data_IF_826360545395
#
_entry.id   IF_826360545395
#
_cell.length_a   1.000
_cell.length_b   1.000
_cell.length_c   1.000
_cell.angle_alpha   90.00
_cell.angle_beta   90.00
_cell.angle_gamma   90.00
#
_symmetry.space_group_name_H-M   'P 1'
#
loop_
_entity.id
_entity.type
_entity.pdbx_description
1 polymer ?
#
# COMPACT_ATOMS: atom_id res chain seq x y z
N UNK A 1 16.13 -5.91 -6.74
CA UNK A 1 14.98 -5.59 -6.70
C UNK A 1 14.25 -4.90 -5.53
N UNK A 2 13.89 -4.06 -5.60
CA UNK A 2 13.08 -3.49 -4.31
C UNK A 2 12.09 -3.73 -4.38
N UNK A 3 11.37 -4.74 -3.44
CA UNK A 3 9.77 -5.05 -3.44
C UNK A 3 9.28 -3.91 -2.21
N UNK A 4 8.37 -3.15 -2.56
CA UNK A 4 7.76 -2.54 -1.43
C UNK A 4 6.04 -2.20 -1.47
N UNK A 5 5.50 -2.09 -0.30
CA UNK A 5 4.42 -2.19 -0.04
C UNK A 5 4.07 -0.82 0.07
N UNK A 6 2.89 0.33 -0.97
CA UNK A 6 2.39 1.01 -1.20
C UNK A 6 1.12 0.90 -0.81
N UNK A 7 1.01 2.22 0.90
CA UNK A 7 -0.22 2.42 1.38
C UNK A 7 -1.00 3.16 0.85
N UNK A 8 -1.61 3.68 0.30
CA UNK A 8 -3.06 4.65 -0.39
C UNK A 8 -3.70 4.70 0.49
N UNK A 9 -3.88 6.14 1.19
CA UNK A 9 -4.86 6.63 1.99
C UNK A 9 -5.89 8.11 1.96
N UNK A 10 -6.73 8.24 2.76
CA UNK A 10 -7.12 9.58 2.62
C UNK A 10 -6.53 9.91 4.21
N UNK A 11 -6.89 11.47 4.44
CA UNK A 11 -6.45 12.21 5.65
C UNK A 11 -7.61 11.74 6.08
N UNK A 12 -8.71 11.67 5.53
CA UNK A 12 -10.37 11.89 6.23
C UNK A 12 -10.72 10.28 6.73
N UNK A 13 -9.72 9.14 6.58
CA UNK A 13 -9.58 7.91 7.06
C UNK A 13 -9.43 7.66 8.05
N UNK A 14 -10.05 8.06 9.18
CA UNK A 14 -9.28 7.78 10.96
C UNK A 14 -8.66 6.50 11.46
N UNK A 15 -9.08 5.35 10.49
CA UNK A 15 -8.61 4.16 10.61
C UNK A 15 -7.05 4.22 10.09
N UNK A 16 -7.37 4.41 8.95
CA UNK A 16 -5.56 4.32 7.53
C UNK A 16 -4.95 5.10 8.95
N UNK A 17 -4.90 6.27 9.96
CA UNK A 17 -3.68 6.94 10.40
C UNK A 17 -3.40 5.62 11.80
N UNK A 18 -4.52 5.63 12.30
CA UNK A 18 -4.41 4.45 13.75
C UNK A 18 -2.89 3.11 13.06
N UNK A 19 -3.45 2.77 11.83
CA UNK A 19 -2.93 1.91 11.60
C UNK A 19 -1.02 1.82 10.98
N UNK A 20 -1.15 2.90 10.33
CA UNK A 20 0.05 3.11 9.31
C UNK A 20 1.48 2.59 10.31
N UNK A 21 1.68 2.82 11.62
CA UNK A 21 2.91 2.76 12.22
C UNK A 21 3.30 1.53 12.72
N UNK A 22 2.13 0.27 12.79
CA UNK A 22 1.79 -0.83 12.64
C UNK A 22 2.21 -1.77 11.27
N UNK A 23 1.55 -1.17 10.40
CA UNK A 23 1.68 -1.79 8.77
C UNK A 23 3.06 -1.85 8.24
N UNK A 24 3.83 -0.70 9.16
CA UNK A 24 4.66 -0.10 8.68
C UNK A 24 6.33 -1.06 9.06
N UNK A 25 5.86 -1.25 10.12
CA UNK A 25 7.04 -2.49 11.27
C UNK A 25 6.79 -3.37 10.48
N UNK A 26 5.31 -4.02 10.12
CA UNK A 26 5.12 -5.53 9.29
C UNK A 26 5.75 -5.76 8.24
N UNK A 27 5.89 -4.61 6.94
CA UNK A 27 6.63 -4.78 6.15
C UNK A 27 7.96 -4.66 6.15
N UNK A 28 8.48 -3.73 7.24
CA UNK A 28 10.14 -4.14 7.47
C UNK A 28 10.13 -5.25 7.71
N UNK A 29 9.87 -6.35 9.07
CA UNK A 29 9.66 -7.47 9.43
C UNK A 29 9.77 -8.21 8.31
N UNK A 30 8.78 -8.09 7.76
CA UNK A 30 8.90 -9.11 6.51
C UNK A 30 9.80 -8.66 4.86
N UNK A 31 11.11 -7.39 5.49
CA UNK A 31 12.19 -7.05 4.53
C UNK A 31 11.35 -6.26 3.38
N UNK A 32 9.89 -5.76 3.49
CA UNK A 32 9.76 -5.20 2.15
C UNK A 32 10.02 -3.64 2.80
N UNK A 33 10.02 -2.83 1.40
CA UNK A 33 10.14 -0.97 1.48
C UNK A 33 8.53 -0.38 1.87
N UNK A 34 8.33 0.33 2.79
CA UNK A 34 7.30 0.41 3.14
C UNK A 34 6.96 2.25 2.45
N UNK A 35 6.09 2.31 1.79
CA UNK A 35 5.71 3.91 1.73
C UNK A 35 4.18 4.26 1.66
N UNK A 36 4.06 5.38 2.79
CA UNK A 36 2.75 5.54 2.98
C UNK A 36 2.36 7.03 2.33
N UNK A 37 1.72 6.81 1.53
CA UNK A 37 0.76 7.56 0.24
C UNK A 37 -0.17 7.92 1.03
N UNK A 38 -0.68 9.64 1.43
CA UNK A 38 -1.45 10.51 1.48
C UNK A 38 -2.08 10.80 -0.14
N UNK A 39 -3.26 10.66 -0.44
CA UNK A 39 -3.98 11.51 -2.02
C UNK A 39 -3.58 13.09 -1.97
N UNK A 40 -3.93 13.76 -0.15
CA UNK A 40 -3.72 14.94 0.04
C UNK A 40 -1.88 15.65 -0.05
N UNK A 41 -0.92 14.52 -0.08
CA UNK A 41 0.28 14.55 -0.71
C UNK A 41 0.59 14.19 -1.55
N UNK A 42 0.28 15.16 -2.78
CA UNK A 42 1.10 15.72 -3.66
C UNK A 42 2.09 15.06 -4.57
N UNK A 43 2.94 15.36 -4.03
CA UNK A 43 4.24 15.05 -4.21
C UNK A 43 4.59 13.57 -4.30
N UNK A 44 4.01 12.95 -3.48
CA UNK A 44 4.26 11.42 -2.80
C UNK A 44 3.26 11.20 -4.03
N UNK A 45 1.78 11.41 -4.00
CA UNK A 45 0.96 10.61 -4.14
C UNK A 45 1.36 10.63 -5.95
N UNK A 46 2.14 12.00 -6.96
CA UNK A 46 2.46 12.29 -8.02
C UNK A 46 3.48 10.98 -8.28
N UNK A 47 4.53 10.69 -7.25
CA UNK A 47 5.50 9.53 -7.65
C UNK A 47 4.92 8.42 -8.28
N UNK A 48 3.93 7.88 -6.97
CA UNK A 48 3.40 6.72 -7.48
C UNK A 48 1.86 6.13 -8.00
N UNK A 49 1.66 7.67 -8.09
CA UNK A 49 0.21 7.07 -9.18
C UNK A 49 0.07 6.21 -10.10
N UNK A 50 0.81 6.01 -10.45
CA UNK A 50 0.50 5.42 -12.11
C UNK A 50 0.67 3.80 -11.48
N UNK A 51 1.36 3.62 -10.58
CA UNK A 51 0.70 2.67 -9.87
C UNK A 51 -0.50 1.86 -9.36
N UNK A 52 -1.24 2.90 -8.58
CA UNK A 52 -2.72 3.03 -8.75
C UNK A 52 -3.39 2.61 -9.72
N UNK A 53 -3.38 3.79 -10.53
CA UNK A 53 -3.89 3.84 -11.67
C UNK A 53 -3.91 2.72 -12.52
N UNK A 54 -2.88 1.76 -13.21
CA UNK A 54 -2.89 0.51 -13.57
C UNK A 54 -3.90 -0.13 -12.70
N UNK A 55 -3.71 -0.44 -11.24
CA UNK A 55 -5.06 -1.00 -10.92
C UNK A 55 -6.29 -0.54 -11.01
N UNK A 56 -6.46 0.63 -10.58
CA UNK A 56 -8.00 1.41 -10.50
C UNK A 56 -7.65 2.40 -11.35
N UNK A 57 -7.57 2.52 -13.11
CA UNK A 57 -8.08 3.81 -13.78
C UNK A 57 -8.80 4.71 -13.46
N UNK A 58 -10.18 4.23 -12.78
CA UNK A 58 -11.20 5.29 -12.16
C UNK A 58 -11.46 4.77 -10.92
N UNK A 59 -10.68 4.05 -10.15
CA UNK A 59 -10.56 4.61 -8.57
C UNK A 59 -12.11 4.10 -7.92
N UNK A 60 -12.79 3.54 -8.65
CA UNK A 60 -14.54 2.82 -8.48
C UNK A 60 -14.12 1.71 -7.24
N UNK A 61 -13.24 1.12 -7.11
CA UNK A 61 -13.41 -0.43 -6.21
C UNK A 61 -11.65 -0.60 -5.43
N UNK A 62 -11.67 0.86 -4.94
CA UNK A 62 -10.63 1.02 -4.03
C UNK A 62 -11.02 1.33 -2.50
N UNK A 63 -11.00 0.01 -1.99
CA UNK A 63 -10.70 -0.05 -0.42
C UNK A 63 -10.13 0.53 0.52
N UNK A 64 -10.00 1.55 1.33
CA UNK A 64 -9.72 2.16 2.18
C UNK A 64 -8.98 1.58 3.63
N UNK A 65 -7.64 1.92 3.97
CA UNK A 65 -6.43 1.77 3.50
C UNK A 65 -6.25 0.61 2.24
N UNK A 66 -5.46 1.76 0.83
CA UNK A 66 -5.30 0.36 0.07
C UNK A 66 -4.01 -0.13 0.03
N UNK A 67 -3.62 -1.24 -0.20
CA UNK A 67 -2.18 -1.61 0.26
C UNK A 67 -1.93 -2.22 -1.24
N UNK A 68 -0.57 -1.76 -2.44
CA UNK A 68 -0.37 -2.53 -3.35
C UNK A 68 0.98 -2.85 -2.93
N UNK A 69 1.25 -3.98 -3.50
CA UNK A 69 2.50 -4.98 -3.24
C UNK A 69 2.91 -5.06 -4.72
N UNK A 70 4.46 -3.89 -5.15
CA UNK A 70 5.09 -4.31 -6.28
C UNK A 70 6.76 -3.92 -6.27
N UNK A 71 7.50 -4.92 -7.35
CA UNK A 71 8.54 -4.62 -7.66
C UNK A 71 9.32 -3.33 -8.28
N UNK A 72 10.05 -2.70 -7.90
CA UNK A 72 10.78 -1.57 -8.76
C UNK A 72 9.39 -0.61 -8.89
N UNK A 73 8.98 0.44 -7.74
CA UNK A 73 7.61 1.03 -7.84
C UNK A 73 8.27 2.42 -8.33
N UNK A 74 9.16 2.51 -8.60
CA UNK A 74 9.81 4.14 -9.36
C UNK A 74 10.44 3.96 -10.44
N UNK A 75 10.12 3.07 -11.09
CA UNK A 75 10.67 2.84 -12.67
C UNK A 75 9.39 1.67 -12.95
N UNK A 76 9.90 0.93 -13.95
CA UNK A 76 8.91 -0.50 -14.14
C UNK A 76 8.53 -1.07 -13.67
N UNK A 77 7.42 -1.17 -12.86
CA UNK A 77 6.93 -1.46 -11.84
C UNK A 77 6.29 -2.72 -12.23
N UNK A 78 6.33 -3.81 -11.10
CA UNK A 78 5.71 -5.04 -11.63
C UNK A 78 4.27 -5.18 -10.30
N UNK A 79 3.26 -5.62 -10.44
CA UNK A 79 2.10 -5.65 -9.35
C UNK A 79 2.31 -7.34 -8.82
N UNK A 80 3.04 -7.19 -7.70
CA UNK A 80 2.94 -8.44 -6.98
C UNK A 80 1.08 -8.80 -6.59
N UNK A 81 0.80 -7.71 -5.92
CA UNK A 81 -0.59 -8.50 -5.44
C UNK A 81 -1.29 -6.59 -4.59
N UNK A 82 -2.06 -6.83 -3.77
CA UNK A 82 -3.03 -5.99 -3.22
C UNK A 82 -3.64 -6.68 -2.05
N UNK A 83 -3.83 -5.40 -0.76
CA UNK A 83 -4.14 -5.96 0.21
C UNK A 83 -5.64 -5.00 0.81
N UNK A 84 -6.72 -4.78 1.10
CA UNK A 84 -7.82 -3.76 0.50
C UNK A 84 -8.24 -3.46 2.01
N UNK A 85 -8.51 -2.16 2.56
CA UNK A 85 -9.10 -2.13 3.84
C UNK A 85 -8.55 -1.95 5.16
N UNK A 86 -9.34 -1.45 6.13
CA UNK A 86 -8.64 -2.01 6.92
C UNK A 86 -8.83 -3.13 7.67
N UNK A 87 -8.09 -3.87 8.73
CA UNK A 87 -8.00 -5.33 9.12
C UNK A 87 -7.98 -5.39 10.58
N UNK A 88 -8.65 -5.87 11.79
CA UNK A 88 -8.44 -6.62 12.91
C UNK A 88 -6.57 -6.24 12.85
N UNK A 89 -6.30 -6.12 14.11
CA UNK A 89 -4.86 -6.82 14.57
C UNK A 89 -4.35 -7.50 14.36
N UNK A 90 -3.60 -7.61 13.34
CA UNK A 90 -2.57 -8.88 13.26
C UNK A 90 -2.66 -9.62 11.82
N UNK A 91 -3.95 -9.15 11.21
CA UNK A 91 -4.25 -9.94 9.55
C UNK A 91 -3.67 -9.24 9.00
N UNK A 92 -3.07 -8.25 9.18
CA UNK A 92 -2.36 -7.45 8.10
C UNK A 92 -1.52 -8.27 7.65
N UNK A 93 -0.70 -8.84 8.51
CA UNK A 93 0.85 -10.09 8.15
C UNK A 93 0.66 -10.90 7.18
N UNK A 94 -0.45 -11.78 7.75
CA UNK A 94 -0.67 -12.94 7.26
C UNK A 94 -1.55 -13.11 6.11
N UNK A 95 -2.24 -11.53 5.73
CA UNK A 95 -2.81 -10.83 4.19
C UNK A 95 -1.21 -10.45 3.37
N UNK A 96 -0.44 -10.17 4.05
CA UNK A 96 0.49 -9.55 3.00
C UNK A 96 1.44 -10.54 2.71
N UNK A 97 1.79 -11.64 3.71
CA UNK A 97 2.38 -12.94 3.28
C UNK A 97 1.92 -13.70 2.23
N UNK A 98 0.05 -13.75 2.27
CA UNK A 98 -0.71 -14.73 1.41
C UNK A 98 -0.33 -14.36 -0.35
N UNK A 99 0.14 -12.79 -0.12
CA UNK A 99 0.71 -12.17 -1.43
C UNK A 99 2.00 -12.28 -2.19
N UNK A 100 2.79 -11.98 -1.26
CA UNK A 100 4.34 -12.62 -1.56
C UNK A 100 5.06 -13.54 -1.53
N UNK A 101 4.12 -14.71 -1.02
CA UNK A 101 4.43 -16.29 -0.88
C UNK A 101 4.31 -17.01 -2.08
#
# INVERSE_FOLDING_TARGET
>A
MTRAVLKFSSEDCGICHKMSFYDEKIAKELDLDFVNIKMQDTATYRKYRKVLLSQYPDKADMGWPTYIICDNPEGNFDIVGEVKGGHPKGEFRSRLQAVIS
#
